data_IF_755302340370
#
_entry.id   IF_755302340370
#
_cell.length_a   1.000
_cell.length_b   1.000
_cell.length_c   1.000
_cell.angle_alpha   90.00
_cell.angle_beta   90.00
_cell.angle_gamma   90.00
#
_symmetry.space_group_name_H-M   'P 1'
#
loop_
_entity.id
_entity.type
_entity.pdbx_description
1 polymer ?
#
# COMPACT_ATOMS: atom_id res chain seq x y z
N UNK A 1 2.57 16.05 18.68
CA UNK A 1 3.16 14.62 18.09
C UNK A 1 2.94 14.50 15.94
N UNK A 2 2.17 15.23 15.43
CA UNK A 2 2.13 15.21 14.51
C UNK A 2 2.81 15.54 13.06
N UNK A 3 3.97 16.29 13.62
CA UNK A 3 5.00 16.99 12.38
C UNK A 3 5.98 16.07 11.99
N UNK A 4 6.11 15.11 12.84
CA UNK A 4 7.08 13.58 12.65
C UNK A 4 6.28 12.72 11.86
N UNK A 5 5.45 12.53 12.15
CA UNK A 5 4.31 11.21 11.12
C UNK A 5 4.01 11.80 9.84
N UNK A 6 3.66 13.04 9.46
CA UNK A 6 4.03 13.74 8.27
C UNK A 6 5.01 13.52 7.66
N UNK A 7 6.46 13.90 8.27
CA UNK A 7 7.72 14.37 7.59
C UNK A 7 8.24 12.27 6.54
N UNK A 8 7.84 11.91 8.16
CA UNK A 8 8.49 10.27 7.95
C UNK A 8 7.87 9.70 6.62
N UNK A 9 5.92 10.48 6.00
CA UNK A 9 5.07 9.91 5.35
C UNK A 9 5.51 10.62 3.89
N UNK A 10 5.35 11.48 3.74
CA UNK A 10 6.43 12.47 2.34
C UNK A 10 8.31 11.82 2.32
N UNK A 11 8.78 11.39 3.33
CA UNK A 11 10.34 11.13 2.98
C UNK A 11 9.87 9.26 2.53
N UNK A 12 8.71 8.78 3.27
CA UNK A 12 8.42 7.36 2.12
C UNK A 12 7.80 7.61 1.10
N UNK A 13 7.05 7.96 0.51
CA UNK A 13 6.44 9.00 -0.60
C UNK A 13 7.52 9.05 -1.85
N UNK A 14 8.11 9.70 -1.16
CA UNK A 14 9.69 9.79 -2.43
C UNK A 14 10.09 8.62 -2.28
N UNK A 15 10.76 8.03 -1.68
CA UNK A 15 11.50 7.01 -2.09
C UNK A 15 10.60 6.06 -2.62
N UNK A 16 9.23 5.84 -2.95
CA UNK A 16 8.55 5.21 -3.29
C UNK A 16 8.54 5.32 -4.84
N UNK A 17 8.11 6.33 -4.99
CA UNK A 17 8.60 7.47 -6.33
C UNK A 17 9.52 6.92 -7.24
N UNK A 18 10.66 7.13 -6.53
CA UNK A 18 11.81 7.24 -7.39
C UNK A 18 12.05 5.24 -7.58
N UNK A 19 11.59 4.57 -6.57
CA UNK A 19 11.47 3.02 -7.13
C UNK A 19 10.66 2.99 -7.94
N UNK A 20 9.49 3.36 -8.60
CA UNK A 20 8.64 3.62 -9.50
C UNK A 20 9.76 4.59 -11.04
N UNK A 21 10.02 4.88 -11.05
CA UNK A 21 10.89 5.80 -12.02
C UNK A 21 12.03 4.40 -12.36
N UNK A 22 12.73 3.91 -11.62
CA UNK A 22 13.62 2.67 -12.05
C UNK A 22 12.89 1.52 -13.14
N UNK A 23 11.98 1.40 -12.49
CA UNK A 23 10.72 0.66 -13.28
C UNK A 23 10.24 1.04 -14.48
N UNK A 24 10.63 0.54 -15.61
CA UNK A 24 10.16 0.73 -16.67
C UNK A 24 8.68 1.01 -17.02
N UNK A 25 7.63 0.43 -15.71
CA UNK A 25 6.52 0.55 -15.89
C UNK A 25 5.61 1.60 -15.92
N UNK A 26 5.26 2.72 -16.36
CA UNK A 26 4.70 3.84 -15.87
C UNK A 26 3.20 3.88 -15.12
N UNK A 27 2.98 3.01 -14.87
CA UNK A 27 1.52 2.56 -13.73
C UNK A 27 2.65 3.04 -12.23
N UNK A 28 2.71 3.88 -11.91
CA UNK A 28 3.03 4.45 -10.69
C UNK A 28 1.76 3.79 -9.57
N UNK A 29 2.33 3.50 -8.07
CA UNK A 29 0.92 2.90 -7.61
C UNK A 29 1.26 4.49 -6.61
N UNK A 30 0.47 5.24 -5.96
CA UNK A 30 0.82 6.33 -5.53
C UNK A 30 -0.30 5.75 -4.35
N UNK A 31 -0.10 5.38 -3.33
CA UNK A 31 -1.01 4.84 -2.24
C UNK A 31 -1.67 6.36 -2.01
N UNK A 32 -2.84 6.27 -2.13
CA UNK A 32 -3.86 7.24 -1.18
C UNK A 32 -4.10 7.02 -0.16
N UNK A 33 -2.64 7.23 0.88
CA UNK A 33 -3.29 6.87 1.93
C UNK A 33 -2.90 8.73 3.02
N UNK A 34 -4.19 8.58 3.85
CA UNK A 34 -4.40 9.33 5.26
C UNK A 34 -3.10 9.60 5.43
N UNK A 35 -2.62 11.00 5.38
CA UNK A 35 -1.28 11.57 6.22
C UNK A 35 -1.26 11.39 7.45
N UNK A 36 -2.53 11.00 8.38
CA UNK A 36 -2.40 10.01 9.86
C UNK A 36 -2.23 9.15 9.64
N UNK A 37 -2.42 7.80 8.54
CA UNK A 37 -1.82 6.70 8.93
C UNK A 37 -0.32 7.04 8.30
N UNK A 38 0.01 5.94 9.42
CA UNK A 38 1.81 5.83 9.41
C UNK A 38 2.32 4.21 9.18
N UNK A 39 1.27 4.61 7.45
CA UNK A 39 1.46 3.22 6.76
C UNK A 39 3.26 3.02 6.88
N UNK A 40 3.45 1.81 7.05
CA UNK A 40 5.15 1.51 6.59
C UNK A 40 5.52 1.16 5.09
N UNK A 41 5.95 2.34 4.53
CA UNK A 41 5.70 2.10 2.92
C UNK A 41 7.36 0.93 2.75
N UNK A 42 7.83 -0.02 3.30
CA UNK A 42 8.69 -1.19 3.15
C UNK A 42 7.29 -2.25 3.32
N UNK A 43 7.79 -2.60 1.81
CA UNK A 43 7.08 -3.75 1.14
C UNK A 43 5.49 -3.77 0.78
N UNK A 44 5.64 -1.67 0.29
CA UNK A 44 4.14 -1.34 -0.43
C UNK A 44 4.73 -1.50 -2.00
N UNK A 45 4.07 -1.51 -2.78
CA UNK A 45 4.57 -1.78 -4.07
C UNK A 45 4.41 -0.22 -4.94
N UNK A 46 5.35 -0.11 -5.96
CA UNK A 46 5.70 0.62 -6.00
C UNK A 46 5.22 1.27 -7.81
N UNK A 47 4.58 -0.06 -8.08
CA UNK A 47 3.64 -0.07 -9.40
C UNK A 47 2.59 -0.99 -9.51
N UNK A 48 1.37 -0.60 -10.70
CA UNK A 48 0.80 -1.66 -10.75
C UNK A 48 1.23 -3.29 -10.77
N UNK A 49 2.34 -3.19 -11.70
CA UNK A 49 3.36 -4.27 -12.34
C UNK A 49 3.98 -5.37 -10.67
N UNK A 50 4.62 -4.62 -9.78
CA UNK A 50 4.91 -4.65 -8.48
C UNK A 50 3.98 -5.10 -7.96
N UNK A 51 2.90 -4.68 -7.85
CA UNK A 51 1.41 -5.21 -6.80
C UNK A 51 1.04 -6.53 -7.56
N UNK A 52 1.05 -6.64 -8.98
CA UNK A 52 0.46 -8.33 -9.14
C UNK A 52 1.54 -9.11 -9.26
N UNK A 53 2.76 -9.22 -9.27
CA UNK A 53 3.93 -9.75 -9.50
C UNK A 53 4.18 -10.62 -7.23
N UNK A 54 2.87 -9.97 -6.41
CA UNK A 54 3.07 -10.17 -5.44
C UNK A 54 2.74 -11.55 -5.24
N UNK A 55 3.64 -12.22 -4.03
CA UNK A 55 3.06 -13.58 -3.59
C UNK A 55 1.61 -13.66 -2.90
N UNK A 56 1.16 -14.85 -2.55
CA UNK A 56 0.46 -15.21 -1.29
C UNK A 56 1.11 -14.41 0.34
N UNK A 57 2.40 -15.01 0.36
CA UNK A 57 3.54 -14.53 1.87
C UNK A 57 3.10 -12.37 1.75
N UNK A 58 3.27 -12.26 0.31
CA UNK A 58 3.55 -10.68 0.27
C UNK A 58 2.74 -10.01 0.32
N UNK A 59 1.44 -10.41 0.03
CA UNK A 59 -0.13 -9.68 -0.23
C UNK A 59 -0.83 -10.03 1.47
N UNK A 60 -0.33 -11.00 2.30
CA UNK A 60 -0.69 -11.35 3.74
C UNK A 60 0.17 -10.02 4.30
N UNK A 61 1.16 -10.04 4.38
CA UNK A 61 2.23 -8.68 4.87
C UNK A 61 1.74 -7.49 4.72
N UNK A 62 1.19 -6.94 3.43
CA UNK A 62 0.70 -5.99 2.99
C UNK A 62 -0.68 -5.31 3.85
N UNK A 63 -1.29 -6.84 3.60
CA UNK A 63 -2.44 -6.80 3.96
C UNK A 63 -2.67 -6.48 5.44
N UNK A 64 -1.41 -6.77 6.31
CA UNK A 64 -1.08 -6.58 7.83
C UNK A 64 -0.98 -5.42 7.83
N UNK A 65 -0.13 -4.52 6.64
CA UNK A 65 0.54 -3.64 7.09
C UNK A 65 -0.61 -2.21 7.14
N UNK A 66 -1.57 -2.61 5.95
CA UNK A 66 -2.75 -1.99 5.84
C UNK A 66 -3.83 -1.97 6.84
N UNK A 67 -3.91 -3.00 8.07
CA UNK A 67 -4.22 -3.15 9.39
C UNK A 67 -5.81 -3.63 8.60
N UNK A 68 -5.14 -4.53 7.69
CA UNK A 68 -6.66 -5.37 7.26
C UNK A 68 -6.43 -6.93 8.01
N UNK A 69 -7.61 -7.53 8.29
CA UNK A 69 -7.50 -9.08 8.54
C UNK A 69 -7.01 -9.93 7.42
N UNK A 70 -6.00 -11.12 7.26
CA UNK A 70 -5.05 -11.51 5.94
C UNK A 70 -5.74 -12.97 6.48
N UNK A 71 -5.45 -13.68 7.42
CA UNK A 71 -5.56 -15.15 7.78
C UNK A 71 -6.38 -15.93 7.64
N UNK A 72 -7.85 -14.77 7.66
CA UNK A 72 -9.10 -15.86 7.08
C UNK A 72 -9.70 -15.17 5.71
N UNK A 73 -8.80 -14.73 5.04
CA UNK A 73 -8.86 -14.38 3.70
C UNK A 73 -8.62 -15.32 2.68
N UNK A 74 -9.33 -15.63 1.42
CA UNK A 74 -8.72 -16.33 0.48
C UNK A 74 -7.80 -15.41 -0.57
N UNK A 75 -6.75 -15.73 -1.03
CA UNK A 75 -5.50 -15.13 -1.44
C UNK A 75 -6.28 -14.54 -2.74
N UNK A 76 -7.00 -14.75 -3.22
CA UNK A 76 -7.63 -13.63 -4.87
C UNK A 76 -8.38 -12.53 -3.94
N UNK A 77 -9.25 -13.00 -2.96
CA UNK A 77 -10.44 -11.85 -2.31
C UNK A 77 -9.14 -10.69 -1.34
N UNK A 78 -7.93 -11.37 -0.83
CA UNK A 78 -7.34 -10.75 -0.16
C UNK A 78 -6.58 -9.41 -1.13
N UNK A 79 -6.40 -9.89 -2.22
CA UNK A 79 -5.66 -9.59 -3.27
C UNK A 79 -6.36 -7.87 -3.54
N UNK A 80 -7.30 -8.53 -3.89
CA UNK A 80 -8.39 -7.37 -4.68
C UNK A 80 -8.74 -6.52 -4.00
N UNK A 81 -9.24 -6.62 -1.86
CA UNK A 81 -9.61 -5.95 -0.99
C UNK A 81 -7.84 -5.10 -0.47
N UNK A 82 -7.04 -5.55 -0.88
CA UNK A 82 -5.57 -4.93 -0.55
C UNK A 82 -5.10 -3.94 -1.79
N UNK A 83 -5.87 -4.29 -3.05
CA UNK A 83 -5.77 -3.12 -4.27
C UNK A 83 -6.83 -2.04 -3.84
N UNK A 84 -7.99 -2.40 -3.84
CA UNK A 84 -9.13 -1.33 -3.22
C UNK A 84 -8.46 -0.42 -1.89
N UNK A 85 -8.10 -0.66 -1.32
CA UNK A 85 -7.22 -0.24 -0.14
C UNK A 85 -6.16 0.82 -0.49
N UNK A 86 -5.92 0.44 -1.47
CA UNK A 86 -4.35 1.16 -1.74
C UNK A 86 -4.94 2.18 -2.46
N UNK A 87 -5.35 1.96 -3.53
CA UNK A 87 -6.29 2.90 -4.73
C UNK A 87 -7.27 3.75 -3.96
N UNK A 88 -7.44 3.97 -2.41
CA UNK A 88 -8.67 4.34 -1.94
C UNK A 88 -10.45 4.28 -2.35
N UNK A 89 -10.18 3.60 -2.72
CA UNK A 89 -11.60 2.93 -3.39
C UNK A 89 -12.44 2.04 -2.18
N UNK A 90 -11.36 1.92 -0.91
CA UNK A 90 -12.47 1.00 -0.06
C UNK A 90 -12.29 2.56 1.21
N UNK A 91 -12.89 3.69 0.69
CA UNK A 91 -14.03 4.59 1.59
C UNK A 91 -14.61 3.46 3.16
N UNK A 92 -13.72 3.46 3.92
CA UNK A 92 -14.48 3.18 5.25
C UNK A 92 -15.47 3.94 5.63
N UNK A 93 -17.00 3.20 5.17
CA UNK A 93 -18.08 3.52 5.79
C UNK A 93 -17.78 3.67 7.46
N UNK A 94 -17.39 4.41 8.23
CA UNK A 94 -17.12 4.76 9.88
C UNK A 94 -18.68 4.56 9.72
N UNK A 95 -19.29 3.40 10.53
CA UNK A 95 -20.21 3.20 11.36
C UNK A 95 -19.90 3.12 12.78
#
# INVERSE_FOLDING_TARGET
>A
MKMQTLVVNATRRLKNAKRAEITSDNTRFLPQIDPDNLLDVEGFPATLGDFWSMDERDIRQLATNLGMESDKVAYPKLMHQAFERIAGLLTEVMT
#
